data_IF_805143425976
#
_entry.id   IF_805143425976
#
_cell.length_a   1.000
_cell.length_b   1.000
_cell.length_c   1.000
_cell.angle_alpha   90.00
_cell.angle_beta   90.00
_cell.angle_gamma   90.00
#
_symmetry.space_group_name_H-M   'P 1'
#
loop_
_entity.id
_entity.type
_entity.pdbx_description
1 polymer ?
#
# COMPACT_ATOMS: atom_id res chain seq x y z
N UNK A 1 -3.17 1.72 -15.66
CA UNK A 1 -3.62 2.09 -14.53
C UNK A 1 -4.48 1.19 -13.60
N UNK A 2 -5.05 0.63 -14.61
CA UNK A 2 -5.77 -0.76 -13.70
C UNK A 2 -5.81 -1.52 -12.91
N UNK A 3 -4.17 -2.24 -13.87
CA UNK A 3 -3.37 -3.30 -13.21
C UNK A 3 -2.77 -2.47 -11.68
N UNK A 4 -2.26 -1.64 -11.76
CA UNK A 4 -1.46 -1.65 -10.31
C UNK A 4 -2.72 -1.16 -9.15
N UNK A 5 -3.78 -0.83 -9.36
CA UNK A 5 -4.81 -0.86 -8.62
C UNK A 5 -5.17 -1.83 -7.96
N UNK A 6 -5.25 -2.97 -9.46
CA UNK A 6 -5.89 -3.91 -8.26
C UNK A 6 -4.70 -4.96 -7.75
N UNK A 7 -4.04 -4.83 -8.30
CA UNK A 7 -2.77 -5.06 -7.56
C UNK A 7 -2.39 -5.11 -5.86
N UNK A 8 -2.56 -3.17 -5.37
CA UNK A 8 -2.40 -2.82 -4.01
C UNK A 8 -4.30 -3.35 -3.48
N UNK A 9 -5.29 -3.18 -4.26
CA UNK A 9 -6.60 -4.00 -3.67
C UNK A 9 -6.11 -5.52 -2.79
N UNK A 10 -5.62 -6.50 -4.21
CA UNK A 10 -5.35 -8.02 -3.17
C UNK A 10 -4.06 -7.59 -2.00
N UNK A 11 -3.02 -6.54 -2.50
CA UNK A 11 -1.76 -6.89 -1.18
C UNK A 11 -3.12 -6.19 0.06
N UNK A 12 -3.54 -5.18 -0.38
CA UNK A 12 -4.45 -4.66 1.27
C UNK A 12 -4.96 -5.92 1.78
N UNK A 13 -5.98 -6.85 1.06
CA UNK A 13 -6.34 -7.83 1.52
C UNK A 13 -5.45 -8.99 2.20
N UNK A 14 -4.43 -8.93 2.02
CA UNK A 14 -2.86 -9.99 2.60
C UNK A 14 -2.55 -9.74 3.69
N UNK A 15 -2.37 -8.31 3.64
CA UNK A 15 -1.46 -7.21 4.53
C UNK A 15 -2.70 -7.25 5.72
N UNK A 16 -4.15 -7.03 5.42
CA UNK A 16 -4.91 -6.98 6.58
C UNK A 16 -4.76 -8.53 7.45
N UNK A 17 -4.58 -9.75 6.88
CA UNK A 17 -4.24 -10.92 7.52
C UNK A 17 -3.33 -11.05 8.64
N UNK A 18 -2.17 -10.00 8.79
CA UNK A 18 -0.82 -9.94 9.67
C UNK A 18 -1.35 -9.26 10.84
N UNK A 19 -1.06 -9.41 11.80
CA UNK A 19 -1.03 -8.85 13.23
C UNK A 19 -1.45 -7.20 13.31
N UNK A 20 0.19 -6.76 12.72
CA UNK A 20 0.59 -5.77 12.65
C UNK A 20 -0.08 -4.61 11.56
N UNK A 21 -1.22 -5.12 10.60
CA UNK A 21 -1.84 -4.56 9.49
C UNK A 21 -3.29 -4.41 9.35
N UNK A 22 -3.74 -5.51 10.80
CA UNK A 22 -5.17 -5.54 10.81
C UNK A 22 -5.98 -4.09 10.29
N UNK A 23 -5.58 -3.02 10.68
CA UNK A 23 -6.49 -2.07 10.84
C UNK A 23 -5.83 -1.36 9.38
N UNK A 24 -4.87 -1.65 8.26
CA UNK A 24 -4.99 -1.03 7.15
C UNK A 24 -6.50 -1.23 5.97
N UNK A 25 -6.96 -0.05 5.74
CA UNK A 25 -8.40 -0.12 5.14
C UNK A 25 -8.44 0.12 3.56
N UNK A 26 -6.83 0.80 2.86
CA UNK A 26 -6.96 0.72 1.49
C UNK A 26 -5.50 1.29 1.11
N UNK A 27 -5.48 1.16 -0.28
CA UNK A 27 -4.12 1.69 -0.75
C UNK A 27 -4.83 2.73 -2.26
N UNK A 28 -3.73 3.82 -2.30
CA UNK A 28 -4.62 4.45 -3.36
C UNK A 28 -3.58 4.43 -4.15
N UNK A 29 -3.08 4.58 -5.45
CA UNK A 29 -2.14 4.37 -6.31
C UNK A 29 -2.39 5.77 -7.40
N UNK A 30 -1.35 7.18 -6.79
CA UNK A 30 -1.14 8.42 -7.40
C UNK A 30 -0.56 8.32 -8.57
N UNK A 31 -1.36 8.28 -9.41
CA UNK A 31 -0.97 7.77 -11.13
C UNK A 31 0.38 9.08 -11.35
N UNK A 32 0.37 10.08 -11.08
CA UNK A 32 0.86 11.52 -11.44
C UNK A 32 1.76 11.71 -10.66
N UNK A 33 2.38 11.13 -9.47
CA UNK A 33 3.30 10.79 -8.64
C UNK A 33 4.07 9.84 -8.77
N UNK A 34 3.45 8.66 -9.28
CA UNK A 34 3.97 7.11 -9.08
C UNK A 34 4.21 6.97 -7.64
N UNK A 35 2.82 7.23 -6.94
CA UNK A 35 3.19 7.00 -5.34
C UNK A 35 1.57 5.71 -5.12
N UNK A 36 1.60 5.42 -3.71
CA UNK A 36 0.59 4.38 -3.36
C UNK A 36 0.37 5.36 -1.53
N UNK A 37 -0.78 5.95 -1.23
CA UNK A 37 -1.07 6.45 -0.05
C UNK A 37 -1.34 5.01 0.56
N UNK A 38 -1.12 4.71 1.90
CA UNK A 38 -1.61 3.35 2.80
C UNK A 38 -2.62 4.42 3.50
N UNK A 39 -4.04 3.72 3.72
CA UNK A 39 -5.21 4.36 4.55
C UNK A 39 -5.23 3.13 6.07
N UNK A 40 -5.13 3.96 7.14
CA UNK A 40 -5.43 2.79 8.42
C UNK A 40 -6.45 3.42 9.11
N UNK A 41 -7.11 2.40 10.09
CA UNK A 41 -8.72 2.82 10.52
C UNK A 41 -8.12 3.96 11.64
N UNK A 42 -7.17 3.97 12.23
CA UNK A 42 -6.85 4.46 13.63
C UNK A 42 -5.31 4.87 13.72
N UNK A 43 -4.76 4.71 11.93
CA UNK A 43 -3.45 5.74 12.30
C UNK A 43 -3.51 6.26 10.72
N UNK A 44 -3.82 7.39 10.60
CA UNK A 44 -3.18 8.47 9.30
C UNK A 44 -1.50 8.64 9.07
N UNK A 45 -1.05 7.06 8.54
CA UNK A 45 0.61 6.92 8.30
C UNK A 45 0.23 6.83 6.75
N UNK A 46 1.11 8.02 6.41
CA UNK A 46 1.43 7.91 4.85
C UNK A 46 2.48 7.62 4.46
N UNK A 47 2.79 6.63 3.54
CA UNK A 47 3.77 6.02 2.78
C UNK A 47 3.76 6.56 1.59
N UNK A 48 5.32 6.83 1.34
CA UNK A 48 5.48 7.59 -0.18
C UNK A 48 6.53 6.76 -0.49
N UNK A 49 6.36 5.56 -1.57
CA UNK A 49 6.61 4.41 -2.65
C UNK A 49 6.44 5.03 -3.90
N UNK A 50 8.06 4.47 -4.05
CA UNK A 50 8.46 4.93 -5.48
C UNK A 50 8.66 3.90 -5.95
N UNK A 51 7.58 3.39 -7.19
CA UNK A 51 7.35 2.45 -7.89
C UNK A 51 8.39 1.71 -8.39
N UNK A 52 9.44 1.44 -8.62
CA UNK A 52 10.93 0.58 -9.01
C UNK A 52 10.41 -0.85 -9.49
N UNK A 53 9.15 -1.37 -8.64
CA UNK A 53 8.77 -2.41 -9.56
C UNK A 53 7.48 -3.06 -8.16
N UNK A 54 6.48 -3.89 -8.35
CA UNK A 54 5.59 -4.69 -7.71
C UNK A 54 6.16 -4.94 -6.51
N UNK A 55 7.11 -5.84 -6.49
CA UNK A 55 7.64 -6.66 -5.20
C UNK A 55 8.69 -4.99 -4.24
N UNK A 56 9.82 -4.06 -4.87
CA UNK A 56 10.13 -2.81 -4.48
C UNK A 56 8.87 -2.62 -3.48
N UNK A 57 7.93 -1.94 -4.28
CA UNK A 57 6.63 -1.08 -3.54
C UNK A 57 6.00 -1.97 -2.44
N UNK A 58 6.07 -3.07 -2.46
CA UNK A 58 5.16 -3.80 -1.30
C UNK A 58 6.50 -4.13 -0.23
N UNK A 59 8.02 -4.41 -0.56
CA UNK A 59 8.81 -4.13 0.07
C UNK A 59 8.82 -2.77 0.98
N UNK A 60 8.48 -1.49 0.29
CA UNK A 60 9.03 0.03 1.19
C UNK A 60 7.54 -0.43 1.87
N UNK A 61 6.69 -0.46 1.57
CA UNK A 61 5.74 -0.40 2.32
C UNK A 61 5.89 -1.31 3.71
N UNK A 62 5.78 -2.47 4.07
CA UNK A 62 6.51 -2.97 4.70
C UNK A 62 8.09 -2.45 5.50
N UNK A 63 8.73 -2.00 5.05
CA UNK A 63 9.66 -1.49 6.01
C UNK A 63 9.72 0.07 6.46
N UNK A 64 8.66 0.64 6.00
CA UNK A 64 8.45 2.18 6.50
C UNK A 64 7.13 1.99 7.38
N UNK A 65 6.74 0.86 7.86
CA UNK A 65 5.58 0.87 8.66
C UNK A 65 6.26 0.77 10.46
#
# INVERSE_FOLDING_TARGET
>A
MENKQKILTRLCEVLRQTDDMSDLLSFTYLPHEDEVIARFENRRKMIKVTALSGVSMVREIINKL
#
